data_IF_166837369716
#
_entry.id   IF_166837369716
#
_cell.length_a   1.000
_cell.length_b   1.000
_cell.length_c   1.000
_cell.angle_alpha   90.00
_cell.angle_beta   90.00
_cell.angle_gamma   90.00
#
_symmetry.space_group_name_H-M   'P 1'
#
loop_
_entity.id
_entity.type
_entity.pdbx_description
1 polymer ?
#
# COMPACT_ATOMS: atom_id res chain seq x y z
N UNK A 1 9.75 -2.46 -6.59
CA UNK A 1 10.49 -1.38 -7.39
C UNK A 1 11.23 -1.87 -7.83
N UNK A 2 12.34 -1.52 -7.38
CA UNK A 2 14.09 -1.44 -6.77
C UNK A 2 14.14 -2.72 -8.01
N UNK A 3 13.67 -3.41 -7.70
CA UNK A 3 14.03 -5.48 -7.70
C UNK A 3 13.86 -5.31 -9.40
N UNK A 4 12.19 -4.71 -9.76
CA UNK A 4 11.66 -4.76 -11.09
C UNK A 4 12.36 -3.85 -11.72
N UNK A 5 13.23 -2.83 -11.80
CA UNK A 5 13.96 -1.69 -12.16
C UNK A 5 15.19 -2.49 -12.15
N UNK A 6 15.91 -3.10 -11.71
CA UNK A 6 17.01 -4.06 -12.12
C UNK A 6 17.06 -5.39 -12.83
N UNK A 7 15.49 -6.20 -12.40
CA UNK A 7 15.38 -6.83 -13.84
C UNK A 7 14.79 -6.20 -15.34
N UNK A 8 14.72 -4.81 -15.27
CA UNK A 8 14.07 -4.59 -16.52
C UNK A 8 12.53 -5.19 -16.47
N UNK A 9 11.75 -5.09 -15.54
CA UNK A 9 10.81 -5.69 -16.08
C UNK A 9 9.59 -4.37 -16.04
N UNK A 10 8.66 -4.76 -16.33
CA UNK A 10 7.44 -4.31 -17.05
C UNK A 10 6.35 -3.92 -15.52
N UNK A 11 6.22 -2.59 -15.22
CA UNK A 11 5.76 -2.52 -13.59
C UNK A 11 4.33 -2.90 -14.20
N UNK A 12 3.51 -2.34 -15.16
CA UNK A 12 1.88 -2.84 -15.44
C UNK A 12 1.90 -4.09 -15.53
N UNK A 13 2.92 -5.05 -16.30
CA UNK A 13 2.60 -6.46 -16.44
C UNK A 13 2.50 -7.33 -15.23
N UNK A 14 3.83 -6.86 -14.94
CA UNK A 14 4.70 -7.39 -13.34
C UNK A 14 3.01 -6.88 -12.35
N UNK A 15 2.30 -5.70 -12.24
CA UNK A 15 1.06 -5.63 -11.53
C UNK A 15 -0.12 -6.21 -11.75
N UNK A 16 -0.03 -6.93 -13.27
CA UNK A 16 -1.28 -7.14 -13.53
C UNK A 16 -1.38 -9.21 -13.10
N UNK A 17 0.10 -9.37 -13.01
CA UNK A 17 -0.13 -11.30 -12.93
C UNK A 17 0.12 -10.51 -11.32
N UNK A 18 0.28 -9.90 -10.70
CA UNK A 18 0.19 -10.24 -9.22
C UNK A 18 -1.38 -10.07 -8.35
N UNK A 19 -2.26 -9.35 -9.47
CA UNK A 19 -3.68 -9.44 -9.38
C UNK A 19 -3.83 -10.87 -10.01
N UNK A 20 -3.64 -11.51 -10.86
CA UNK A 20 -3.35 -12.96 -11.35
C UNK A 20 -3.65 -13.89 -10.32
N UNK A 21 -2.39 -13.71 -9.77
CA UNK A 21 -2.13 -14.75 -8.59
C UNK A 21 -2.80 -14.32 -7.47
N UNK A 22 -3.13 -13.27 -7.07
CA UNK A 22 -3.78 -13.23 -5.75
C UNK A 22 -5.17 -13.34 -5.79
N UNK A 23 -6.12 -13.23 -6.92
CA UNK A 23 -7.27 -13.56 -6.97
C UNK A 23 -7.15 -15.20 -7.35
N UNK A 24 -6.15 -15.87 -7.91
CA UNK A 24 -6.33 -17.38 -8.18
C UNK A 24 -5.81 -17.96 -7.21
N UNK A 25 -5.17 -17.11 -5.87
CA UNK A 25 -4.87 -17.62 -4.49
C UNK A 25 -6.27 -17.50 -3.63
N UNK A 26 -6.57 -16.56 -3.68
CA UNK A 26 -8.05 -16.43 -3.11
C UNK A 26 -9.00 -17.52 -3.54
N UNK A 27 -9.36 -17.78 -4.58
CA UNK A 27 -10.44 -18.85 -5.23
C UNK A 27 -9.97 -19.95 -4.97
N UNK A 28 -8.48 -20.26 -5.03
CA UNK A 28 -8.34 -21.84 -4.08
C UNK A 28 -8.70 -21.87 -2.30
N UNK A 29 -8.46 -20.91 -1.95
CA UNK A 29 -8.54 -20.90 -0.86
C UNK A 29 -10.12 -21.07 -0.36
N UNK A 30 -10.96 -20.18 -1.09
CA UNK A 30 -12.56 -20.24 -0.74
C UNK A 30 -13.04 -21.34 -0.34
N UNK A 31 -13.95 -21.44 0.34
CA UNK A 31 -14.75 -22.94 0.59
C UNK A 31 -16.34 -23.05 -0.15
N UNK A 32 -16.92 -21.46 -0.22
CA UNK A 32 -17.93 -22.02 -1.17
C UNK A 32 -17.71 -20.68 -2.33
N UNK A 33 -18.29 -21.13 -3.59
CA UNK A 33 -18.45 -20.32 -4.90
C UNK A 33 -20.01 -19.78 -4.92
N UNK A 34 -20.13 -18.24 -4.75
CA UNK A 34 -21.44 -18.40 -4.83
C UNK A 34 -21.96 -18.22 -6.34
N UNK A 35 -23.35 -18.83 -6.51
CA UNK A 35 -23.66 -18.01 -7.94
C UNK A 35 -23.61 -17.18 -8.07
N UNK A 36 -23.69 -16.44 -9.20
CA UNK A 36 -23.83 -15.12 -10.17
C UNK A 36 -24.66 -14.38 -9.61
N UNK A 37 -26.30 -14.76 -9.23
CA UNK A 37 -27.21 -14.46 -8.88
C UNK A 37 -26.92 -13.91 -7.38
N UNK A 38 -26.65 -14.96 -6.47
CA UNK A 38 -26.49 -14.84 -4.94
C UNK A 38 -25.02 -13.57 -4.98
N UNK A 39 -24.20 -13.87 -5.37
CA UNK A 39 -22.75 -12.57 -5.42
C UNK A 39 -22.84 -10.83 -5.87
N UNK A 40 -24.64 -11.07 -6.97
CA UNK A 40 -24.81 -9.77 -6.58
C UNK A 40 -25.91 -9.40 -5.49
N UNK A 41 -26.70 -10.12 -4.88
CA UNK A 41 -27.36 -10.46 -3.67
C UNK A 41 -26.66 -10.06 -2.29
N UNK A 42 -24.82 -9.84 -2.60
CA UNK A 42 -23.83 -10.00 -1.29
C UNK A 42 -24.07 -8.83 -1.51
N UNK A 43 -24.17 -8.11 0.11
CA UNK A 43 -24.18 -6.81 0.70
C UNK A 43 -22.52 -5.81 0.14
N UNK A 44 -21.66 -7.09 0.46
CA UNK A 44 -20.76 -6.33 -0.03
C UNK A 44 -20.15 -6.46 -1.54
N UNK A 45 -20.98 -6.91 -2.32
CA UNK A 45 -20.60 -6.66 -4.01
C UNK A 45 -20.06 -5.58 -3.94
N UNK A 46 -21.24 -4.64 -4.29
CA UNK A 46 -21.17 -3.09 -4.86
C UNK A 46 -19.71 -2.29 -4.18
N UNK A 47 -19.29 -2.54 -2.91
CA UNK A 47 -18.31 -2.55 -2.11
C UNK A 47 -17.02 -2.91 -3.08
N UNK A 48 -16.90 -3.88 -2.98
CA UNK A 48 -16.00 -4.86 -3.63
C UNK A 48 -15.65 -4.21 -4.75
N UNK A 49 -16.59 -4.23 -5.65
CA UNK A 49 -16.49 -3.47 -6.92
C UNK A 49 -15.42 -2.08 -7.14
N UNK A 50 -15.98 -1.03 -5.97
CA UNK A 50 -15.25 -0.13 -5.91
C UNK A 50 -13.99 0.06 -5.15
N UNK A 51 -13.90 -1.11 -4.12
CA UNK A 51 -12.63 -1.38 -3.73
C UNK A 51 -11.26 -1.95 -4.89
N UNK A 52 -11.63 -2.78 -5.41
CA UNK A 52 -11.33 -3.11 -6.62
C UNK A 52 -10.76 -2.44 -7.41
N UNK A 53 -11.95 -1.21 -7.75
CA UNK A 53 -11.14 -0.50 -8.82
C UNK A 53 -10.50 0.62 -8.04
N UNK A 54 -10.32 1.08 -7.20
CA UNK A 54 -9.48 1.66 -5.87
C UNK A 54 -7.90 1.51 -5.80
N UNK A 55 -7.84 0.19 -5.58
CA UNK A 55 -6.77 -0.62 -5.58
C UNK A 55 -5.86 -0.26 -7.10
N UNK A 56 -6.75 -0.09 -8.00
CA UNK A 56 -5.10 0.21 -9.61
C UNK A 56 -5.22 1.58 -9.84
N UNK A 57 -6.63 2.59 -9.52
CA UNK A 57 -6.51 3.74 -9.04
C UNK A 57 -5.15 4.42 -8.19
N UNK A 58 -5.31 3.67 -6.46
CA UNK A 58 -3.64 4.06 -5.96
C UNK A 58 -2.77 3.87 -7.00
N UNK A 59 -2.94 2.45 -6.55
CA UNK A 59 -1.64 2.38 -7.89
C UNK A 59 -0.96 3.21 -8.47
N UNK A 60 -2.00 3.64 -9.18
CA UNK A 60 -1.58 4.81 -10.71
C UNK A 60 -1.25 5.98 -10.07
N UNK A 61 -1.88 6.41 -9.17
CA UNK A 61 -1.60 7.45 -8.44
C UNK A 61 -0.25 7.88 -7.85
N UNK A 62 -0.20 6.52 -7.10
CA UNK A 62 1.51 5.95 -6.70
C UNK A 62 2.85 5.88 -7.78
N UNK A 63 2.24 5.28 -8.52
CA UNK A 63 3.60 5.50 -9.58
C UNK A 63 3.66 7.17 -10.22
N UNK A 64 2.77 7.57 -10.86
CA UNK A 64 2.96 9.05 -11.29
C UNK A 64 3.20 9.70 -10.29
N UNK A 65 3.09 9.82 -8.91
CA UNK A 65 3.79 10.36 -7.61
C UNK A 65 4.92 10.16 -7.48
N UNK A 66 5.18 9.00 -7.57
CA UNK A 66 6.83 8.53 -7.11
C UNK A 66 7.89 9.16 -8.63
N UNK A 67 7.22 9.02 -9.91
CA UNK A 67 7.88 9.74 -11.09
C UNK A 67 8.07 11.36 -11.08
N UNK A 68 6.82 12.12 -10.47
CA UNK A 68 7.18 13.42 -10.19
C UNK A 68 7.35 14.29 -8.99
N UNK A 69 7.13 14.02 -7.80
CA UNK A 69 7.07 14.41 -6.44
C UNK A 69 8.57 13.62 -5.86
N UNK A 70 8.93 12.26 -6.10
CA UNK A 70 9.86 11.34 -5.82
C UNK A 70 9.24 10.66 -4.54
N UNK A 71 10.33 9.73 -4.50
CA UNK A 71 9.72 7.95 -3.47
C UNK A 71 9.16 8.60 -2.19
N UNK A 72 10.37 9.48 -1.49
CA UNK A 72 10.25 9.66 -0.47
C UNK A 72 8.76 10.46 0.20
N UNK A 73 8.88 11.74 -0.81
CA UNK A 73 7.12 12.54 -0.89
C UNK A 73 6.48 11.52 -0.76
N UNK A 74 6.06 10.85 -2.10
CA UNK A 74 4.99 9.54 -1.99
C UNK A 74 4.99 9.04 -1.16
N UNK A 75 6.06 8.39 -0.55
CA UNK A 75 5.85 7.36 0.36
C UNK A 75 5.19 7.90 1.68
N UNK A 76 6.09 9.56 2.07
CA UNK A 76 5.50 9.62 2.91
C UNK A 76 3.88 10.02 3.41
N UNK A 77 3.81 10.54 2.04
CA UNK A 77 2.58 11.07 2.20
C UNK A 77 0.97 9.79 2.11
N UNK A 78 1.87 8.69 1.65
CA UNK A 78 1.14 7.70 1.58
C UNK A 78 0.61 6.96 2.87
N UNK A 79 1.76 7.16 4.31
CA UNK A 79 2.10 6.70 5.65
C UNK A 79 1.32 7.72 6.35
N UNK A 80 1.41 8.98 6.04
CA UNK A 80 0.29 9.95 7.03
C UNK A 80 -1.37 9.80 6.45
N UNK A 81 -1.48 9.23 5.64
CA UNK A 81 -2.83 9.02 5.25
C UNK A 81 -3.15 8.03 6.46
N UNK A 82 -3.31 7.32 7.44
CA UNK A 82 -3.36 6.66 8.26
C UNK A 82 -4.33 7.68 9.35
N UNK A 83 -4.67 8.59 9.23
CA UNK A 83 -5.02 9.51 9.94
C UNK A 83 -6.74 9.51 9.34
N UNK A 84 -6.62 9.45 8.22
CA UNK A 84 -7.87 9.06 7.56
C UNK A 84 -8.87 7.87 7.93
N UNK A 85 -8.41 6.91 7.96
CA UNK A 85 -9.25 5.56 8.61
C UNK A 85 -9.16 5.70 9.86
N UNK A 86 -8.27 6.29 10.68
CA UNK A 86 -8.14 6.67 11.89
C UNK A 86 -9.60 7.65 12.49
N UNK A 87 -9.71 8.51 11.65
CA UNK A 87 -10.75 9.21 12.81
C UNK A 87 -11.95 8.88 11.88
N UNK A 88 -11.81 8.43 10.54
CA UNK A 88 -13.01 7.66 9.94
C UNK A 88 -14.13 6.21 11.06
N UNK A 89 -12.87 5.81 11.71
CA UNK A 89 -13.47 4.91 12.46
C UNK A 89 -13.88 5.88 14.14
N UNK A 90 -13.50 7.18 14.19
CA UNK A 90 -14.44 7.22 15.43
C UNK A 90 -15.55 8.21 14.78
N UNK A 91 -15.35 8.59 13.88
CA UNK A 91 -17.34 8.88 13.66
C UNK A 91 -17.97 8.76 12.28
N UNK A 92 -17.46 7.74 11.62
CA UNK A 92 -18.82 6.49 10.66
C UNK A 92 -18.32 5.57 11.29
N UNK A 93 -17.81 4.75 12.46
CA UNK A 93 -17.48 3.20 13.01
C UNK A 93 -18.09 3.24 14.82
N UNK A 94 -18.00 4.89 15.18
CA UNK A 94 -18.28 4.78 16.37
C UNK A 94 -17.04 4.93 17.64
N UNK A 95 -15.93 4.59 16.83
CA UNK A 95 -14.97 3.80 17.61
C UNK A 95 -14.29 4.82 19.11
N UNK A 96 -14.18 4.71 20.43
CA UNK A 96 -13.85 5.03 21.52
C UNK A 96 -12.52 5.46 21.47
N UNK A 97 -11.84 7.11 20.74
CA UNK A 97 -10.60 6.94 21.66
C UNK A 97 -10.53 7.58 23.04
N UNK A 98 -9.74 7.08 23.46
CA UNK A 98 -9.03 7.60 24.97
C UNK A 98 -8.17 8.34 24.86
N UNK A 99 -7.47 8.88 25.92
CA UNK A 99 -6.86 10.24 25.65
C UNK A 99 -5.68 9.55 25.86
N UNK A 100 -4.99 8.56 26.14
CA UNK A 100 -3.53 7.78 26.00
C UNK A 100 -3.46 7.28 24.85
N UNK A 101 -4.78 6.97 23.98
CA UNK A 101 -4.48 5.96 22.38
C UNK A 101 -4.31 7.14 21.23
N UNK A 102 -5.17 8.32 21.59
CA UNK A 102 -4.85 10.30 21.11
C UNK A 102 -3.36 10.29 21.13
N UNK A 103 -2.65 10.60 22.24
CA UNK A 103 -1.18 10.48 22.34
C UNK A 103 -0.27 9.55 21.84
N UNK A 104 -0.85 8.25 21.50
CA UNK A 104 -0.42 7.07 21.12
C UNK A 104 -0.39 7.50 19.21
N UNK A 105 -1.43 8.02 19.14
CA UNK A 105 -1.54 8.32 17.37
C UNK A 105 -0.88 9.25 17.19
N UNK A 106 -0.79 10.45 17.43
CA UNK A 106 -0.18 11.60 17.73
C UNK A 106 1.77 11.34 17.45
N UNK A 107 2.11 10.52 18.79
CA UNK A 107 3.16 9.94 18.36
C UNK A 107 3.60 8.98 17.23
N UNK A 108 2.63 8.27 16.70
CA UNK A 108 3.02 7.46 15.89
C UNK A 108 3.00 8.28 14.34
N UNK A 109 2.28 9.45 14.17
CA UNK A 109 2.93 10.13 13.39
C UNK A 109 4.27 10.71 13.31
N UNK A 110 4.90 11.13 14.46
CA UNK A 110 5.77 11.58 14.79
C UNK A 110 6.89 10.81 14.53
N UNK A 111 6.82 9.85 14.64
CA UNK A 111 7.45 8.65 14.24
C UNK A 111 7.37 8.04 12.84
N UNK A 112 6.50 8.08 12.30
CA UNK A 112 6.64 8.15 10.54
C UNK A 112 7.05 8.68 9.84
N UNK A 113 7.48 10.51 10.30
CA UNK A 113 7.74 11.84 9.97
C UNK A 113 9.18 11.56 9.95
N UNK A 114 10.06 10.97 11.13
CA UNK A 114 11.17 10.90 11.52
C UNK A 114 11.78 9.28 10.71
N UNK A 115 11.03 8.44 10.78
CA UNK A 115 11.48 7.19 9.89
C UNK A 115 11.68 7.26 8.62
N UNK A 116 10.54 7.92 7.72
CA UNK A 116 10.72 8.17 6.76
C UNK A 116 11.61 9.35 5.82
N UNK A 117 11.29 10.63 6.88
CA UNK A 117 12.37 11.53 6.89
C UNK A 117 13.34 11.31 6.55
N UNK A 118 14.19 10.65 7.49
CA UNK A 118 15.54 10.58 7.76
C UNK A 118 16.50 9.51 7.03
N UNK A 119 16.01 9.06 5.76
CA UNK A 119 16.52 8.26 4.63
C UNK A 119 17.39 9.48 4.02
N UNK A 120 18.68 9.56 4.32
CA UNK A 120 19.69 10.23 3.33
C UNK A 120 19.52 10.36 2.14
N UNK A 121 19.17 11.72 1.26
CA UNK A 121 19.50 11.64 0.19
C UNK A 121 20.83 10.82 -1.25
N UNK A 122 21.75 10.32 0.11
CA UNK A 122 22.74 9.99 -0.15
C UNK A 122 22.76 8.59 -0.98
N UNK A 123 22.43 7.72 -0.25
CA UNK A 123 21.66 6.21 -0.95
C UNK A 123 21.23 5.73 -2.10
N UNK A 124 21.85 6.83 -3.22
CA UNK A 124 21.96 6.36 -4.49
C UNK A 124 22.80 5.22 -4.42
N UNK A 125 22.43 4.09 -5.04
CA UNK A 125 23.77 3.39 -5.48
C UNK A 125 24.61 4.21 -6.77
N UNK A 126 25.85 4.49 -6.02
CA UNK A 126 27.13 4.45 -7.41
C UNK A 126 26.70 3.95 -8.30
N UNK A 127 25.92 4.21 -9.51
CA UNK A 127 26.25 3.91 -10.61
C UNK A 127 27.07 4.27 -11.56
N UNK A 128 28.06 3.74 -11.79
CA UNK A 128 29.23 3.57 -12.45
C UNK A 128 28.93 5.13 -13.76
N UNK A 129 29.93 6.25 -13.68
CA UNK A 129 29.97 7.46 -13.95
C UNK A 129 29.54 7.51 -15.66
N UNK A 130 29.77 6.27 -16.20
CA UNK A 130 29.42 6.30 -17.78
C UNK A 130 28.37 6.16 -18.21
N UNK A 131 26.85 5.78 -17.39
CA UNK A 131 25.42 5.69 -17.79
C UNK A 131 25.02 6.61 -17.50
N UNK A 132 25.20 7.46 -16.68
CA UNK A 132 24.31 8.65 -15.73
C UNK A 132 23.65 9.83 -16.44
N UNK A 133 24.49 10.15 -17.62
CA UNK A 133 24.26 11.58 -18.43
C UNK A 133 22.64 11.91 -18.41
N UNK A 134 21.77 10.86 -18.57
CA UNK A 134 20.38 10.98 -18.94
C UNK A 134 19.28 11.31 -17.66
N UNK A 135 19.79 9.99 -16.89
CA UNK A 135 19.02 9.62 -15.39
C UNK A 135 19.04 11.28 -14.12
N UNK A 136 20.22 11.24 -13.86
CA UNK A 136 20.94 12.42 -12.88
C UNK A 136 20.72 13.84 -13.18
N UNK A 137 20.36 13.85 -14.70
CA UNK A 137 20.06 15.36 -15.30
C UNK A 137 18.35 15.61 -14.89
N UNK A 138 17.63 14.73 -14.59
CA UNK A 138 16.18 14.79 -14.25
C UNK A 138 16.24 15.46 -12.65
N UNK A 139 16.82 14.58 -11.78
CA UNK A 139 17.20 14.46 -10.62
C UNK A 139 17.71 16.00 -9.79
N UNK A 140 18.69 16.83 -10.69
CA UNK A 140 19.23 17.87 -10.69
C UNK A 140 18.49 18.99 -10.79
N UNK A 141 17.76 18.96 -12.01
CA UNK A 141 16.73 20.05 -12.12
C UNK A 141 15.30 19.79 -11.01
N UNK A 142 15.52 19.90 -9.93
CA UNK A 142 14.40 20.21 -8.88
C UNK A 142 14.09 21.63 -8.72
N UNK A 143 13.43 22.08 -9.80
CA UNK A 143 12.48 22.29 -9.72
C UNK A 143 11.76 21.96 -9.12
N UNK A 144 11.25 22.52 -7.70
CA UNK A 144 10.32 22.28 -7.12
C UNK A 144 8.68 22.65 -7.79
N UNK A 145 8.57 21.84 -9.14
CA UNK A 145 7.49 22.16 -9.51
C UNK A 145 6.12 21.95 -8.52
N UNK A 146 5.61 22.54 -7.95
CA UNK A 146 4.74 23.45 -7.10
C UNK A 146 3.58 21.76 -6.76
N UNK A 147 3.35 20.83 -7.68
CA UNK A 147 2.72 20.09 -7.46
C UNK A 147 2.24 19.14 -6.38
N UNK A 148 1.82 19.68 -5.23
CA UNK A 148 1.39 19.78 -4.08
C UNK A 148 0.01 18.63 -4.07
N UNK A 149 -0.29 18.39 -5.64
CA UNK A 149 -1.73 18.08 -5.61
C UNK A 149 -1.44 16.60 -5.63
N UNK A 150 -0.16 16.26 -5.99
CA UNK A 150 -0.07 14.41 -6.45
C UNK A 150 0.29 14.09 -4.55
N UNK A 151 1.05 14.22 -3.85
CA UNK A 151 1.13 14.14 -2.85
C UNK A 151 -0.18 13.97 -1.59
N UNK A 152 -1.00 14.94 -2.21
CA UNK A 152 -2.53 15.32 -1.49
C UNK A 152 -2.89 14.17 -2.37
N UNK A 153 -3.45 14.02 -3.49
CA UNK A 153 -3.61 12.82 -3.59
C UNK A 153 -3.71 11.30 -3.11
N UNK A 154 -2.44 11.41 -2.98
CA UNK A 154 -2.22 9.72 -2.61
C UNK A 154 -2.65 9.83 -1.06
N UNK A 155 -2.20 11.23 -0.26
CA UNK A 155 -3.09 11.44 1.26
C UNK A 155 -4.31 10.77 1.24
N UNK A 156 -5.44 11.12 0.40
CA UNK A 156 -6.49 10.89 0.48
C UNK A 156 -7.09 9.58 -0.23
N UNK A 157 -6.38 9.63 -1.75
CA UNK A 157 -6.44 7.96 -1.94
C UNK A 157 -5.99 6.87 -1.72
N UNK A 158 -4.70 6.89 -0.64
CA UNK A 158 -4.71 5.79 0.55
C UNK A 158 -5.56 5.68 1.62
N UNK A 159 -5.61 6.50 2.12
CA UNK A 159 -6.93 6.67 3.11
C UNK A 159 -7.83 6.17 3.23
N UNK A 160 -8.66 6.69 2.33
CA UNK A 160 -10.10 6.46 1.29
C UNK A 160 -10.40 4.62 1.20
N UNK A 161 -8.60 4.13 0.03
CA UNK A 161 -8.98 2.82 0.51
C UNK A 161 -8.68 1.99 1.25
N UNK A 162 -8.24 2.93 2.92
CA UNK A 162 -8.08 1.76 4.31
C UNK A 162 -9.66 2.03 4.26
N UNK A 163 -10.30 2.92 4.32
CA UNK A 163 -11.70 3.00 4.43
C UNK A 163 -12.46 2.49 3.30
N UNK A 164 -12.51 1.99 2.89
CA UNK A 164 -13.11 1.40 1.11
C UNK A 164 -13.16 -0.04 2.20
N UNK A 165 -12.06 -0.46 2.51
CA UNK A 165 -11.66 -2.07 2.82
C UNK A 165 -12.62 -2.26 4.17
N UNK A 166 -12.27 -1.80 5.61
CA UNK A 166 -13.51 -1.75 6.31
C UNK A 166 -14.53 -1.23 6.05
N UNK A 167 -15.39 -0.32 5.00
CA UNK A 167 -16.54 -0.84 4.94
C UNK A 167 -16.89 -2.21 3.97
N UNK A 168 -15.85 -2.55 3.20
CA UNK A 168 -16.02 -3.55 2.73
C UNK A 168 -16.59 -4.87 3.56
N UNK A 169 -15.30 -5.41 4.56
CA UNK A 169 -15.45 -5.87 5.33
C UNK A 169 -16.39 -5.93 6.58
N UNK A 170 -17.06 -4.99 6.70
CA UNK A 170 -18.03 -4.87 7.78
C UNK A 170 -19.44 -5.41 6.67
N UNK A 171 -19.43 -5.12 6.00
CA UNK A 171 -20.65 -5.50 4.84
C UNK A 171 -20.15 -7.63 4.66
N UNK A 172 -19.32 -7.91 4.96
CA UNK A 172 -18.87 -9.26 4.53
C UNK A 172 -20.04 -10.20 5.69
N UNK A 173 -19.86 -9.79 7.15
CA UNK A 173 -20.58 -10.51 7.76
C UNK A 173 -19.68 -11.34 8.55
N UNK A 174 -20.30 -12.71 8.58
CA UNK A 174 -19.83 -13.87 8.74
C UNK A 174 -19.24 -15.16 7.35
N UNK A 175 -19.22 -14.43 6.13
CA UNK A 175 -19.42 -14.74 4.94
C UNK A 175 -17.68 -15.16 4.41
N UNK A 176 -17.75 -16.07 3.87
CA UNK A 176 -16.19 -16.41 3.23
C UNK A 176 -15.58 -15.19 2.64
N UNK A 177 -14.48 -14.91 3.98
CA UNK A 177 -13.86 -13.78 3.68
C UNK A 177 -12.53 -13.83 1.97
N UNK A 178 -12.50 -15.08 2.17
CA UNK A 178 -11.19 -15.42 1.45
C UNK A 178 -11.70 -15.47 -0.61
N UNK A 179 -13.52 -15.66 -0.23
CA UNK A 179 -13.96 -15.17 -1.63
C UNK A 179 -14.18 -14.04 -2.01
N UNK A 180 -14.69 -12.91 -1.03
CA UNK A 180 -14.44 -11.68 -1.36
C UNK A 180 -13.20 -10.90 -1.55
N UNK A 181 -12.00 -11.27 -1.06
CA UNK A 181 -10.79 -10.92 -1.33
C UNK A 181 -10.37 -11.02 -2.91
N UNK A 182 -10.51 -12.42 -3.24
CA UNK A 182 -10.45 -12.55 -4.74
C UNK A 182 -11.54 -12.10 -5.34
N UNK A 183 -12.64 -11.82 -5.19
CA UNK A 183 -13.30 -11.04 -5.73
C UNK A 183 -12.95 -9.17 -6.09
N UNK A 184 -12.44 -8.82 -4.95
CA UNK A 184 -11.56 -7.23 -5.28
C UNK A 184 -10.82 -7.53 -6.36
N UNK A 185 -9.62 -8.21 -5.66
CA UNK A 185 -8.71 -8.65 -6.77
C UNK A 185 -9.06 -9.26 -7.71
N UNK A 186 -10.19 -9.94 -8.15
CA UNK A 186 -10.11 -10.15 -9.78
C UNK A 186 -10.78 -9.24 -10.37
N UNK A 187 -11.96 -7.83 -10.01
CA UNK A 187 -11.98 -6.64 -10.45
C UNK A 187 -10.59 -5.81 -10.65
N UNK A 188 -9.64 -5.82 -9.33
CA UNK A 188 -8.45 -5.30 -9.88
C UNK A 188 -7.64 -5.76 -10.97
N UNK A 189 -7.70 -6.89 -11.21
CA UNK A 189 -7.21 -8.02 -12.35
C UNK A 189 -7.74 -7.17 -13.53
N UNK A 190 -9.50 -7.35 -13.81
CA UNK A 190 -9.96 -7.08 -14.93
C UNK A 190 -9.21 -5.23 -15.21
N UNK A 191 -9.19 -4.34 -14.44
CA UNK A 191 -8.67 -3.04 -14.79
C UNK A 191 -7.50 -3.04 -15.19
N UNK A 192 -6.26 -4.02 -14.47
CA UNK A 192 -4.90 -4.02 -14.83
C UNK A 192 -5.18 -4.51 -16.75
N UNK A 193 -5.91 -5.57 -16.61
CA UNK A 193 -5.96 -6.02 -18.02
C UNK A 193 -6.06 -4.74 -18.89
N UNK A 194 -7.00 -3.84 -18.76
CA UNK A 194 -6.98 -2.63 -19.43
C UNK A 194 -6.19 -2.03 -19.85
N UNK A 195 -5.69 -1.82 -18.80
CA UNK A 195 -4.07 -0.90 -18.73
C UNK A 195 -3.01 -1.34 -19.48
N UNK A 196 -2.81 -3.00 -19.17
CA UNK A 196 -1.56 -3.72 -20.08
C UNK A 196 -2.25 -3.62 -21.65
N UNK A 197 -3.24 -3.78 -22.03
CA UNK A 197 -3.62 -3.91 -23.37
C UNK A 197 -3.88 -2.56 -23.69
N UNK A 198 -4.32 -1.60 -23.29
CA UNK A 198 -3.88 -0.23 -23.42
C UNK A 198 -2.26 0.06 -24.36
N UNK A 199 -1.37 -0.20 -23.15
CA UNK A 199 0.29 0.07 -23.45
C UNK A 199 0.63 -0.79 -24.65
N UNK A 200 0.23 -2.24 -24.51
CA UNK A 200 0.41 -2.91 -25.67
C UNK A 200 0.15 -2.54 -27.58
N UNK A 201 -0.94 -2.14 -27.47
CA UNK A 201 -1.78 -1.38 -28.33
C UNK A 201 -1.04 -0.22 -28.92
N UNK A 202 -1.01 0.62 -27.98
CA UNK A 202 0.24 1.84 -28.18
C UNK A 202 1.31 1.68 -28.86
N UNK A 203 2.10 0.44 -28.40
CA UNK A 203 3.58 0.44 -28.65
C UNK A 203 4.37 0.52 -27.63
N UNK A 204 3.73 1.19 -26.20
CA UNK A 204 4.17 1.52 -24.85
C UNK A 204 5.13 0.73 -24.46
N UNK A 205 4.60 -0.50 -24.61
CA UNK A 205 5.24 -2.02 -23.46
C UNK A 205 5.49 -2.85 -24.78
N UNK A 206 6.32 -3.68 -24.52
CA UNK A 206 6.47 -5.18 -25.04
C UNK A 206 6.12 -6.46 -23.99
N UNK A 207 5.33 -7.55 -25.00
CA UNK A 207 4.41 -8.74 -23.57
C UNK A 207 5.91 -9.32 -23.03
N UNK A 208 6.26 -9.12 -21.87
CA UNK A 208 6.97 -9.84 -21.20
C UNK A 208 7.12 -10.61 -19.85
N UNK A 209 6.86 -12.23 -20.74
CA UNK A 209 6.45 -13.15 -19.80
C UNK A 209 7.42 -13.34 -18.40
N UNK A 210 8.58 -12.48 -18.61
CA UNK A 210 9.82 -11.99 -17.08
C UNK A 210 9.05 -11.38 -16.01
N UNK A 211 7.91 -10.76 -16.51
CA UNK A 211 6.83 -9.98 -15.54
C UNK A 211 5.86 -11.07 -14.70
N UNK A 212 5.41 -12.29 -15.56
CA UNK A 212 4.58 -13.09 -14.68
C UNK A 212 5.45 -13.79 -13.56
N UNK A 213 7.03 -14.13 -13.84
CA UNK A 213 7.95 -14.62 -12.40
C UNK A 213 8.14 -13.64 -11.16
N UNK A 214 8.26 -12.32 -11.72
CA UNK A 214 8.05 -11.29 -10.47
C UNK A 214 6.80 -11.02 -9.70
N UNK A 215 5.39 -11.05 -10.45
CA UNK A 215 4.24 -11.23 -10.20
C UNK A 215 3.57 -12.28 -9.12
N UNK A 216 4.06 -13.95 -9.78
CA UNK A 216 3.55 -14.90 -8.86
C UNK A 216 3.98 -14.91 -7.58
N UNK A 217 5.08 -14.39 -7.04
CA UNK A 217 5.70 -14.25 -5.52
C UNK A 217 4.69 -13.65 -5.10
N UNK A 218 4.30 -12.57 -5.47
CA UNK A 218 4.29 -10.91 -4.69
C UNK A 218 2.77 -10.99 -4.83
N UNK A 219 1.98 -11.95 -5.46
CA UNK A 219 0.52 -11.83 -6.13
C UNK A 219 0.32 -12.78 -5.07
N UNK A 220 0.79 -14.14 -4.57
CA UNK A 220 0.46 -14.82 -3.29
C UNK A 220 0.69 -14.18 -1.82
N UNK A 221 2.05 -13.61 -1.68
CA UNK A 221 2.14 -13.08 -0.40
C UNK A 221 0.91 -11.81 -0.27
N UNK A 222 0.52 -11.33 -1.74
CA UNK A 222 -0.40 -9.99 -1.42
C UNK A 222 -1.73 -10.22 -0.80
N UNK A 223 -2.22 -11.44 -1.45
CA UNK A 223 -3.59 -12.31 -1.18
C UNK A 223 -3.54 -12.42 0.79
N UNK A 224 -2.12 -13.38 0.78
CA UNK A 224 -2.42 -13.40 2.05
C UNK A 224 -1.98 -12.44 3.42
N UNK A 225 -1.28 -11.42 2.87
CA UNK A 225 -1.20 -10.01 3.66
C UNK A 225 -2.35 -9.22 4.04
N UNK A 226 -3.04 -9.42 2.54
CA UNK A 226 -4.79 -8.93 2.65
C UNK A 226 -5.67 -9.44 3.43
N UNK A 227 -5.25 -10.84 3.53
CA UNK A 227 -6.56 -11.48 4.28
C UNK A 227 -6.13 -11.46 5.44
N UNK A 228 -4.60 -11.63 6.52
CA UNK A 228 -4.58 -11.01 7.68
C UNK A 228 -5.04 -9.53 8.14
N UNK A 229 -5.10 -8.70 7.24
CA UNK A 229 -5.52 -7.26 7.44
C UNK A 229 -7.11 -6.97 7.61
N UNK A 230 -7.36 -8.34 6.87
CA UNK A 230 -9.25 -8.07 7.17
C UNK A 230 -9.35 -8.88 7.88
N UNK A 231 -9.03 -10.08 8.61
CA UNK A 231 -8.64 -10.39 9.92
C UNK A 231 -8.87 -9.83 11.32
N UNK A 232 -7.68 -9.14 11.19
CA UNK A 232 -7.45 -8.14 12.11
C UNK A 232 -8.70 -6.92 11.95
N UNK A 233 -9.06 -6.82 10.94
CA UNK A 233 -10.02 -5.44 11.29
C UNK A 233 -11.09 -6.25 11.71
N UNK A 234 -11.41 -7.37 11.72
CA UNK A 234 -12.76 -8.15 12.92
C UNK A 234 -12.14 -8.23 13.99
N UNK A 235 -10.76 -7.70 14.42
CA UNK A 235 -10.42 -7.87 15.92
C UNK A 235 -10.63 -6.80 16.71
N UNK A 236 -9.71 -5.92 15.78
CA UNK A 236 -9.34 -4.55 16.27
C UNK A 236 -10.48 -3.14 15.80
N UNK A 237 -10.23 -2.30 16.67
CA UNK A 237 -10.79 -1.12 16.42
C UNK A 237 -9.99 -0.35 14.93
N UNK A 238 -10.21 0.51 14.20
CA UNK A 238 -9.31 1.21 13.10
C UNK A 238 -8.28 2.36 14.01
N UNK A 239 -8.98 2.82 15.03
CA UNK A 239 -8.08 3.61 15.47
C UNK A 239 -7.27 2.94 16.11
N UNK A 240 -6.93 1.66 16.72
CA UNK A 240 -5.65 0.77 16.67
C UNK A 240 -4.85 0.52 15.69
N UNK A 241 -5.82 -0.11 14.90
CA UNK A 241 -5.60 -1.09 13.61
C UNK A 241 -4.45 -0.24 12.78
N UNK A 242 -5.13 0.27 12.17
CA UNK A 242 -4.28 1.31 11.10
C UNK A 242 -2.78 2.29 11.53
N UNK A 243 -2.95 2.51 12.58
CA UNK A 243 -1.56 3.21 13.13
C UNK A 243 -0.16 1.89 13.38
N UNK A 244 -0.55 1.16 14.19
CA UNK A 244 0.06 0.01 14.51
C UNK A 244 0.69 -0.88 12.94
N UNK A 245 -0.37 -1.03 12.37
CA UNK A 245 -0.14 -1.82 11.26
C UNK A 245 0.60 -0.58 10.35
N UNK A 246 0.60 0.38 10.15
CA UNK A 246 1.33 1.34 9.31
C UNK A 246 2.94 1.62 9.86
N UNK A 247 3.06 1.66 10.93
CA UNK A 247 4.32 1.74 12.25
C UNK A 247 5.27 0.61 11.79
N UNK A 248 4.18 -0.65 12.29
CA UNK A 248 5.01 -1.93 12.19
C UNK A 248 5.53 -2.20 10.61
N UNK A 249 4.61 -1.97 9.24
CA UNK A 249 5.59 -2.11 8.18
C UNK A 249 6.43 -1.24 7.83
N UNK A 250 6.33 -0.03 8.20
CA UNK A 250 7.54 1.18 8.03
C UNK A 250 8.92 0.71 8.90
N UNK A 251 8.71 -0.24 10.25
CA UNK A 251 9.71 -0.53 10.92
C UNK A 251 10.15 -1.70 10.38
N UNK A 252 9.59 -2.62 9.77
CA UNK A 252 10.50 -4.10 9.38
C UNK A 252 11.00 -3.19 7.93
N UNK A 253 9.95 -2.23 7.11
CA UNK A 253 11.31 -2.07 5.89
C UNK A 253 12.32 -1.33 6.41
N UNK A 254 12.18 -0.60 7.63
CA UNK A 254 13.86 0.20 7.97
C UNK A 254 14.70 -0.98 8.50
N UNK A 255 14.22 -1.65 9.33
CA UNK A 255 14.74 -2.99 9.63
C UNK A 255 15.58 -4.02 8.62
N UNK A 256 14.42 -4.23 7.25
CA UNK A 256 15.34 -4.83 6.49
C UNK A 256 16.47 -4.27 5.33
N UNK A 257 16.07 -3.20 5.24
CA UNK A 257 16.91 -1.84 4.66
C UNK A 257 18.39 -2.01 5.10
N UNK A 258 18.09 -2.16 6.66
CA UNK A 258 19.36 -2.09 7.60
C UNK A 258 20.29 -3.26 7.19
N UNK A 259 19.41 -4.69 7.83
CA UNK A 259 19.69 -6.18 7.52
C UNK A 259 20.33 -6.51 6.27
N UNK A 260 19.55 -6.48 5.04
CA UNK A 260 19.36 -6.72 4.15
C UNK A 260 20.74 -5.86 2.92
N UNK A 261 20.08 -4.64 2.91
CA UNK A 261 20.78 -3.99 2.19
C UNK A 261 22.14 -2.97 2.39
N UNK A 262 22.43 -3.30 3.89
CA UNK A 262 23.43 -2.57 4.79
C UNK A 262 23.29 -1.01 4.24
N UNK A 263 21.61 -0.48 4.69
CA UNK A 263 21.25 0.54 4.41
C UNK A 263 21.76 1.63 5.72
N UNK A 264 22.88 2.89 5.68
CA UNK A 264 23.10 3.22 6.96
C UNK A 264 21.87 3.79 7.83
N UNK A 265 21.33 3.57 8.94
CA UNK A 265 20.46 4.36 9.43
C UNK A 265 20.61 5.39 10.32
N UNK A 266 19.67 6.42 9.79
CA UNK A 266 20.63 7.87 10.49
C UNK A 266 19.78 7.67 11.74
N UNK A 267 20.50 8.66 12.58
CA UNK A 267 19.81 9.06 14.05
C UNK A 267 18.31 9.15 14.14
N UNK A 268 17.66 9.95 13.44
CA UNK A 268 16.77 10.03 12.93
C UNK A 268 15.84 9.24 12.64
N UNK A 269 15.95 8.00 12.09
CA UNK A 269 15.42 6.48 12.12
C UNK A 269 15.42 5.87 13.18
N UNK A 270 16.90 5.84 13.64
CA UNK A 270 16.59 4.89 15.39
C UNK A 270 15.35 6.04 16.22
N UNK A 271 15.47 7.17 16.35
CA UNK A 271 14.88 8.22 17.29
C UNK A 271 13.08 7.66 16.79
N UNK A 272 12.80 7.37 15.55
CA UNK A 272 11.94 7.26 14.78
C UNK A 272 11.19 6.02 15.36
N UNK A 273 12.37 5.26 15.51
CA UNK A 273 11.79 3.66 15.76
C UNK A 273 11.37 3.84 17.08
N UNK A 274 11.71 4.28 18.30
CA UNK A 274 12.22 4.34 19.52
C UNK A 274 10.98 4.84 19.76
N UNK A 275 10.19 5.82 19.18
CA UNK A 275 9.03 6.54 19.33
C UNK A 275 7.83 5.69 18.97
N UNK A 276 7.86 4.92 17.86
CA UNK A 276 7.13 3.89 17.38
C UNK A 276 7.08 3.16 17.96
N UNK A 277 8.09 2.27 18.80
CA UNK A 277 7.39 1.10 19.58
C UNK A 277 6.68 1.71 20.94
N UNK A 278 7.16 2.91 21.42
CA UNK A 278 6.31 3.52 22.62
C UNK A 278 4.87 4.05 22.26
N UNK A 279 4.58 4.28 20.85
CA UNK A 279 3.19 4.79 20.56
C UNK A 279 2.75 3.20 20.20
N UNK A 280 2.84 3.06 19.75
CA UNK A 280 2.27 1.35 19.79
C UNK A 280 1.74 0.61 21.08
N UNK A 281 2.61 0.85 22.07
CA UNK A 281 2.17 0.43 23.46
C UNK A 281 1.29 1.50 23.86
N UNK A 282 0.96 2.80 23.49
CA UNK A 282 0.03 3.76 23.90
C UNK A 282 -0.74 3.01 23.37
N UNK A 283 -1.00 2.86 21.95
CA UNK A 283 -2.16 2.57 21.58
C UNK A 283 -3.09 1.37 21.93
N UNK A 284 -2.33 0.44 22.24
CA UNK A 284 -2.19 -1.33 22.72
C UNK A 284 -3.06 -0.63 24.04
N UNK A 285 -2.81 0.21 24.93
CA UNK A 285 -2.99 0.22 26.22
C UNK A 285 -4.31 0.19 26.48
N UNK A 286 -5.34 -0.50 26.63
CA UNK A 286 -6.94 -0.26 27.12
C UNK A 286 -6.64 0.28 28.27
N UNK A 287 -7.56 1.06 28.94
CA UNK A 287 -7.68 1.30 29.99
C UNK A 287 -8.47 0.96 30.84
#
# INVERSE_FOLDING_TARGET
>A
MRLFERFHLDNHQALMWNYVFAAGTGFLTCKQFDTPAQLVAEPWFGLSLITGFWFIFTYLLMTASTQRSGVTVTSLSSKLSVVLPTLAGVVLFGERLNFVATMGIVLALVALVLVVGGKNKSASPRIDSNIAPALARNDMRGEANKNWLLPLLIFFGTGTGDILMKLTEQRNGADDMSFMIAFIYFIALLFGILIVAYDLIRGRSKWQWKSALGGIGLGVINYFSTYCVYNAMRCFDNVVLFPVYNIGVVSVTALTGWLLFKEILTWKNYLGLAIAIIAVILITLKP
#
